data_IF_478548138369
#
_entry.id   IF_478548138369
#
_cell.length_a   1.000
_cell.length_b   1.000
_cell.length_c   1.000
_cell.angle_alpha   90.00
_cell.angle_beta   90.00
_cell.angle_gamma   90.00
#
_symmetry.space_group_name_H-M   'P 1'
#
loop_
_entity.id
_entity.type
_entity.pdbx_description
1 polymer ?
#
# COMPACT_ATOMS: atom_id res chain seq x y z
N UNK A 1 -13.51 5.29 5.65
CA UNK A 1 -12.24 6.01 6.25
C UNK A 1 -12.57 7.85 6.03
N UNK A 2 -12.25 7.98 7.45
CA UNK A 2 -12.47 9.31 7.65
C UNK A 2 -11.83 10.73 7.32
N UNK A 3 -11.03 10.56 5.76
CA UNK A 3 -10.31 11.84 5.45
C UNK A 3 -10.86 12.79 5.47
N UNK A 4 -12.06 13.35 5.08
CA UNK A 4 -12.97 14.52 5.10
C UNK A 4 -12.69 15.09 6.89
N UNK A 5 -11.71 14.46 7.81
CA UNK A 5 -11.44 15.21 8.94
C UNK A 5 -9.99 15.65 8.69
N UNK A 6 -8.98 15.38 7.67
CA UNK A 6 -7.73 15.56 7.81
C UNK A 6 -7.81 17.33 6.93
N UNK A 7 -6.82 17.91 7.93
CA UNK A 7 -7.34 19.54 7.96
C UNK A 7 -6.74 20.25 6.37
N UNK A 8 -5.99 19.08 5.63
CA UNK A 8 -5.76 19.43 3.72
C UNK A 8 -6.08 18.65 3.00
N UNK A 9 -7.22 18.14 3.49
CA UNK A 9 -8.46 17.07 2.21
C UNK A 9 -8.88 18.33 1.99
N UNK A 10 -9.05 17.92 0.28
CA UNK A 10 -9.85 19.33 -0.51
C UNK A 10 -10.77 18.15 -1.06
N UNK A 11 -12.22 18.46 -1.02
CA UNK A 11 -13.51 17.59 -2.01
C UNK A 11 -13.06 17.53 -3.30
N UNK A 12 -12.43 19.07 -3.92
CA UNK A 12 -11.61 19.26 -5.45
C UNK A 12 -10.54 18.28 -5.45
N UNK A 13 -10.12 17.30 -4.69
CA UNK A 13 -9.15 16.50 -5.59
C UNK A 13 -9.38 15.67 -6.35
N UNK A 14 -8.73 15.23 -7.08
CA UNK A 14 -8.70 14.87 -8.71
C UNK A 14 -8.73 13.04 -8.24
N UNK A 15 -10.59 12.10 -8.86
CA UNK A 15 -10.49 11.17 -8.17
C UNK A 15 -9.94 10.46 -9.30
N UNK A 16 -8.38 10.17 -8.71
CA UNK A 16 -7.65 9.06 -8.95
C UNK A 16 -8.28 7.74 -9.39
N UNK A 17 -7.96 6.89 -10.56
CA UNK A 17 -8.18 5.88 -10.36
C UNK A 17 -7.03 5.12 -9.93
N UNK A 18 -7.62 3.30 -8.89
CA UNK A 18 -6.30 2.60 -8.66
C UNK A 18 -6.02 2.16 -9.91
N UNK A 19 -4.49 2.48 -9.74
CA UNK A 19 -3.36 2.17 -11.30
C UNK A 19 -2.81 0.79 -10.48
N UNK A 20 -3.04 -0.05 -11.61
CA UNK A 20 -2.87 -1.10 -11.91
C UNK A 20 -1.48 -1.91 -12.62
N UNK A 21 -1.99 -0.91 -13.49
CA UNK A 21 -0.90 -1.10 -14.66
C UNK A 21 0.84 -1.45 -14.53
N UNK A 22 1.51 -0.75 -13.50
CA UNK A 22 2.48 -0.57 -13.11
C UNK A 22 3.13 -1.45 -11.81
N UNK A 23 1.75 -2.40 -11.50
CA UNK A 23 2.09 -3.33 -10.47
C UNK A 23 2.53 -4.38 -11.29
N UNK A 24 2.09 -4.68 -12.36
CA UNK A 24 2.63 -6.07 -13.29
C UNK A 24 4.18 -6.00 -13.11
N UNK A 25 4.68 -4.51 -13.47
CA UNK A 25 6.60 -4.90 -13.89
C UNK A 25 6.86 -4.98 -12.86
N UNK A 26 6.26 -4.25 -11.64
CA UNK A 26 7.03 -4.46 -10.25
C UNK A 26 6.41 -5.85 -9.60
N UNK A 27 5.75 -6.23 -10.14
CA UNK A 27 5.40 -7.66 -9.80
C UNK A 27 6.66 -8.74 -10.12
N UNK A 28 7.07 -8.61 -11.67
CA UNK A 28 8.49 -9.05 -12.24
C UNK A 28 10.01 -8.82 -11.41
N UNK A 29 10.16 -7.93 -10.70
CA UNK A 29 11.06 -7.71 -9.91
C UNK A 29 11.37 -8.14 -8.89
N UNK A 30 10.20 -7.88 -8.06
CA UNK A 30 10.07 -8.18 -6.62
C UNK A 30 8.88 -10.06 -6.41
N UNK A 31 8.42 -10.38 -7.06
CA UNK A 31 7.71 -11.36 -6.98
C UNK A 31 5.83 -11.39 -6.60
N UNK A 32 5.25 -12.00 -6.54
CA UNK A 32 4.03 -11.72 -6.05
C UNK A 32 4.06 -11.69 -4.61
N UNK A 33 4.70 -11.94 -3.64
CA UNK A 33 4.79 -11.72 -2.37
C UNK A 33 5.49 -10.41 -1.91
N UNK A 34 6.87 -9.55 -2.94
CA UNK A 34 7.04 -8.34 -2.63
C UNK A 34 6.40 -7.39 -3.05
N UNK A 35 5.09 -7.96 -3.61
CA UNK A 35 4.11 -7.14 -4.10
C UNK A 35 3.01 -7.26 -3.34
N UNK A 36 2.66 -8.26 -2.65
CA UNK A 36 1.58 -8.05 -1.21
C UNK A 36 2.29 -7.51 -0.23
N UNK A 37 3.37 -7.67 0.04
CA UNK A 37 4.66 -6.77 1.30
C UNK A 37 4.14 -5.25 1.06
N UNK A 38 4.50 -5.04 0.25
CA UNK A 38 4.40 -3.54 -0.22
C UNK A 38 3.18 -2.55 -0.35
N UNK A 39 1.90 -3.71 -0.57
CA UNK A 39 0.67 -2.92 -0.50
C UNK A 39 0.41 -2.53 1.08
N UNK A 40 0.74 -3.96 1.61
CA UNK A 40 0.58 -3.55 3.21
C UNK A 40 1.52 -2.50 3.59
N UNK A 41 2.54 -2.23 3.00
CA UNK A 41 3.24 -1.20 3.80
C UNK A 41 2.82 0.40 3.37
N UNK A 42 2.38 0.36 2.42
CA UNK A 42 1.95 1.71 1.25
C UNK A 42 0.25 1.85 1.77
N UNK A 43 -0.18 1.17 2.47
CA UNK A 43 -2.08 1.37 3.10
C UNK A 43 -2.00 3.21 3.79
N UNK A 44 -3.19 3.74 2.77
CA UNK A 44 -3.47 4.91 3.16
C UNK A 44 -3.58 5.30 4.31
N UNK A 45 -4.01 4.68 4.60
CA UNK A 45 -4.75 4.72 6.64
C UNK A 45 -3.84 3.97 7.69
N UNK A 46 -3.20 4.78 8.38
CA UNK A 46 -1.97 4.49 9.30
C UNK A 46 -2.38 3.78 10.24
N UNK A 47 -4.09 3.44 10.54
CA UNK A 47 -4.18 2.74 11.74
C UNK A 47 -4.46 1.46 11.12
N UNK A 48 -4.35 1.11 9.43
CA UNK A 48 -4.42 -0.18 9.41
C UNK A 48 -3.08 -0.56 8.35
N UNK A 49 -2.34 0.39 8.20
CA UNK A 49 -1.07 -0.47 8.20
C UNK A 49 -0.37 -0.97 8.55
N UNK A 50 0.55 -1.95 7.94
CA UNK A 50 1.46 -2.76 9.03
C UNK A 50 2.59 -2.10 9.57
N UNK A 51 2.71 -2.99 10.98
CA UNK A 51 3.77 -2.19 11.71
C UNK A 51 5.33 -3.12 11.09
N UNK A 52 6.18 -2.66 11.83
CA UNK A 52 7.60 -3.19 11.39
C UNK A 52 7.95 -4.36 11.86
N UNK A 53 6.88 -4.80 13.02
CA UNK A 53 7.13 -6.63 13.85
C UNK A 53 6.36 -6.97 12.85
N UNK A 54 5.16 -7.35 12.14
CA UNK A 54 4.07 -7.57 11.38
C UNK A 54 4.99 -8.07 10.12
N UNK A 55 5.49 -6.72 9.73
CA UNK A 55 6.02 -6.72 8.49
C UNK A 55 7.42 -7.86 7.95
N UNK A 56 8.34 -7.67 8.89
CA UNK A 56 8.82 -8.91 9.43
C UNK A 56 8.97 -10.10 9.28
N UNK A 57 7.62 -10.71 9.64
CA UNK A 57 7.10 -11.94 9.74
C UNK A 57 6.38 -12.32 8.10
N UNK A 58 6.77 -11.45 7.56
CA UNK A 58 6.25 -11.37 6.02
C UNK A 58 6.36 -12.36 5.38
N UNK A 59 5.88 -13.09 4.48
CA UNK A 59 5.89 -14.62 3.16
C UNK A 59 7.26 -14.10 2.24
N UNK A 60 7.77 -12.58 2.27
CA UNK A 60 8.35 -12.28 1.32
C UNK A 60 9.39 -12.25 2.15
N UNK A 61 9.72 -12.73 3.21
CA UNK A 61 11.13 -12.94 3.94
C UNK A 61 11.52 -14.33 4.21
N UNK A 62 10.97 -15.21 3.92
CA UNK A 62 10.48 -16.78 4.53
C UNK A 62 11.58 -17.90 3.11
N UNK A 63 12.12 -16.70 2.63
CA UNK A 63 13.19 -17.60 1.33
C UNK A 63 14.49 -17.50 1.63
#
# INVERSE_FOLDING_TARGET
>A
PLFHKLSYFNVDFPRWPRRNDHLYELTKLIGAQGLDFLKCLLTYDPKQRTTARIALQHQYFKH
#
